data_IF_615871619821
#
_entry.id   IF_615871619821
#
_cell.length_a   1.000
_cell.length_b   1.000
_cell.length_c   1.000
_cell.angle_alpha   90.00
_cell.angle_beta   90.00
_cell.angle_gamma   90.00
#
_symmetry.space_group_name_H-M   'P 1'
#
loop_
_entity.id
_entity.type
_entity.pdbx_description
1 polymer ?
#
# COMPACT_ATOMS: atom_id res chain seq x y z
N UNK A 1 -28.89 -21.63 -62.06
CA UNK A 1 -27.81 -21.23 -61.14
C UNK A 1 -26.62 -20.48 -61.59
N UNK A 2 -26.43 -19.19 -60.76
CA UNK A 2 -25.23 -18.63 -60.75
C UNK A 2 -25.58 -18.01 -59.90
N UNK A 3 -25.39 -18.18 -58.81
CA UNK A 3 -24.82 -17.63 -57.31
C UNK A 3 -23.28 -16.42 -57.19
N UNK A 4 -23.49 -15.53 -56.32
CA UNK A 4 -22.44 -14.44 -56.01
C UNK A 4 -22.68 -13.39 -56.78
N UNK A 5 -22.40 -12.20 -56.18
CA UNK A 5 -21.85 -11.88 -54.82
C UNK A 5 -22.28 -10.19 -55.04
N UNK A 6 -23.21 -10.08 -53.97
CA UNK A 6 -23.68 -8.48 -53.48
C UNK A 6 -23.39 -7.58 -52.10
N UNK A 7 -22.18 -7.78 -52.50
CA UNK A 7 -21.75 -6.64 -50.99
C UNK A 7 -22.65 -5.75 -50.48
N UNK A 8 -22.46 -6.69 -49.02
CA UNK A 8 -23.09 -5.87 -47.62
C UNK A 8 -22.18 -5.71 -46.78
N UNK A 9 -20.93 -5.07 -46.65
CA UNK A 9 -20.52 -4.95 -45.77
C UNK A 9 -20.77 -4.46 -44.53
N UNK A 10 -21.77 -5.24 -43.99
CA UNK A 10 -21.40 -4.79 -42.12
C UNK A 10 -20.28 -4.24 -41.71
N UNK A 11 -19.75 -2.59 -41.56
CA UNK A 11 -18.94 -2.36 -40.76
C UNK A 11 -19.13 -2.44 -39.52
N UNK A 12 -19.41 -3.54 -39.25
CA UNK A 12 -19.24 -3.38 -37.09
C UNK A 12 -17.67 -2.37 -36.78
N UNK A 13 -18.06 -1.21 -36.88
CA UNK A 13 -17.33 -0.45 -35.94
C UNK A 13 -16.83 -0.92 -34.67
N UNK A 14 -16.05 -1.87 -34.52
CA UNK A 14 -15.36 -2.16 -33.41
C UNK A 14 -15.18 -1.32 -32.45
N UNK A 15 -15.89 -0.26 -31.32
CA UNK A 15 -15.85 0.76 -30.79
C UNK A 15 -14.37 0.11 -29.82
N UNK A 16 -13.31 0.07 -30.09
CA UNK A 16 -12.38 -0.62 -29.16
C UNK A 16 -12.36 0.78 -27.57
N UNK A 17 -13.00 0.60 -27.11
CA UNK A 17 -13.01 1.20 -25.58
C UNK A 17 -11.62 1.16 -25.20
N UNK A 18 -10.69 1.83 -25.55
CA UNK A 18 -9.77 1.86 -25.18
C UNK A 18 -10.18 2.80 -23.48
N UNK A 19 -10.22 1.81 -22.50
CA UNK A 19 -10.18 2.42 -20.90
C UNK A 19 -8.55 2.25 -20.90
N UNK A 20 -7.97 3.34 -21.52
CA UNK A 20 -7.00 3.67 -21.10
C UNK A 20 -7.20 4.59 -19.40
N UNK A 21 -7.46 3.65 -18.61
CA UNK A 21 -7.42 4.16 -17.47
C UNK A 21 -5.99 5.40 -17.41
N UNK A 22 -6.70 6.66 -16.97
CA UNK A 22 -5.72 7.73 -16.98
C UNK A 22 -5.06 7.18 -15.25
N UNK A 23 -4.12 6.49 -15.93
CA UNK A 23 -3.22 5.93 -14.79
C UNK A 23 -3.10 7.58 -13.86
N UNK A 24 -3.56 7.52 -12.79
CA UNK A 24 -3.19 8.63 -11.30
C UNK A 24 -1.53 8.63 -11.47
N UNK A 25 -1.28 9.16 -12.18
CA UNK A 25 0.08 9.60 -11.52
C UNK A 25 0.67 9.69 -9.84
N UNK A 26 1.01 8.89 -9.31
CA UNK A 26 1.19 9.64 -7.53
C UNK A 26 2.82 9.50 -7.46
N UNK A 27 3.19 9.44 -8.38
CA UNK A 27 4.83 9.84 -8.38
C UNK A 27 5.55 10.88 -7.06
N UNK A 28 4.83 12.04 -6.57
CA UNK A 28 4.47 12.78 -6.21
C UNK A 28 5.36 12.41 -4.52
N UNK A 29 4.20 11.48 -3.94
CA UNK A 29 4.47 10.50 -3.20
C UNK A 29 5.50 9.52 -3.07
N UNK A 30 6.16 9.15 -4.38
CA UNK A 30 7.25 8.78 -4.24
C UNK A 30 8.64 8.82 -3.49
N UNK A 31 8.99 8.45 -2.80
CA UNK A 31 10.35 8.56 -2.01
C UNK A 31 10.70 7.69 -0.93
N UNK A 32 11.61 8.18 -0.22
CA UNK A 32 11.88 7.69 0.89
C UNK A 32 11.75 8.52 2.50
N UNK A 33 11.38 7.83 3.45
CA UNK A 33 10.15 8.77 4.65
C UNK A 33 11.45 8.44 5.55
N UNK A 34 11.72 8.89 6.72
CA UNK A 34 12.24 8.90 7.54
C UNK A 34 10.77 8.87 9.08
N UNK A 35 10.60 7.51 9.54
CA UNK A 35 9.38 7.71 10.39
C UNK A 35 9.75 7.60 11.96
N UNK A 36 8.86 7.90 13.11
CA UNK A 36 8.87 7.66 14.35
C UNK A 36 8.54 6.06 14.35
N UNK A 37 8.79 5.28 15.09
CA UNK A 37 8.72 3.79 15.54
C UNK A 37 7.42 4.19 16.67
N UNK A 38 6.57 3.92 16.51
CA UNK A 38 5.27 4.09 17.44
C UNK A 38 5.78 2.71 18.80
N UNK A 39 6.50 3.03 20.05
CA UNK A 39 7.35 2.53 21.16
C UNK A 39 6.35 1.39 21.66
N UNK A 40 4.69 1.57 21.76
CA UNK A 40 3.86 0.86 22.58
C UNK A 40 3.67 -0.03 21.85
N UNK A 41 3.12 0.23 20.54
CA UNK A 41 2.66 -0.75 19.94
C UNK A 41 4.10 -1.86 19.18
N UNK A 42 5.20 -1.57 19.15
CA UNK A 42 6.34 -2.34 18.96
C UNK A 42 6.42 -3.05 20.06
N UNK A 43 6.49 -2.69 21.24
CA UNK A 43 6.69 -3.46 22.57
C UNK A 43 5.92 -4.57 22.42
N UNK A 44 4.32 -4.36 22.09
CA UNK A 44 3.30 -5.32 22.08
C UNK A 44 3.64 -6.25 21.08
N UNK A 45 3.91 -6.04 20.08
CA UNK A 45 4.74 -6.90 18.92
C UNK A 45 5.59 -7.84 19.30
N UNK A 46 6.96 -6.91 19.75
CA UNK A 46 7.59 -7.74 20.51
C UNK A 46 7.65 -9.12 21.52
N UNK A 47 6.67 -8.63 22.60
CA UNK A 47 5.98 -9.57 23.40
C UNK A 47 5.67 -10.62 23.25
N UNK A 48 4.45 -10.45 21.73
CA UNK A 48 3.96 -11.40 21.35
C UNK A 48 4.79 -12.83 20.16
N UNK A 49 6.62 -12.02 20.27
CA UNK A 49 7.55 -12.42 19.43
C UNK A 49 6.78 -12.14 18.02
N UNK A 50 6.07 -11.56 17.27
CA UNK A 50 6.01 -10.84 16.06
C UNK A 50 7.07 -10.98 15.39
N UNK A 51 7.32 -11.38 13.66
CA UNK A 51 8.48 -11.14 13.20
C UNK A 51 8.32 -9.49 12.59
N UNK A 52 7.30 -9.06 13.10
CA UNK A 52 6.95 -7.44 12.43
C UNK A 52 7.36 -6.91 13.37
N UNK A 53 7.56 -7.05 14.27
CA UNK A 53 8.68 -6.18 15.24
C UNK A 53 9.90 -5.46 15.10
N UNK A 54 10.48 -4.17 15.33
CA UNK A 54 11.49 -3.82 15.24
C UNK A 54 12.38 -3.90 16.76
N UNK A 55 13.47 -4.50 16.34
CA UNK A 55 14.25 -4.33 17.48
C UNK A 55 14.23 -3.33 18.29
N UNK A 56 14.39 -3.89 19.72
CA UNK A 56 13.95 -3.00 21.23
C UNK A 56 15.14 -1.58 20.88
N UNK A 57 14.67 -0.64 20.97
CA UNK A 57 15.53 0.67 21.35
C UNK A 57 15.55 1.68 19.83
N UNK A 58 14.63 0.45 18.71
CA UNK A 58 14.60 1.63 17.78
C UNK A 58 13.53 2.42 17.92
N UNK A 59 14.03 4.03 17.46
CA UNK A 59 13.38 5.30 17.65
C UNK A 59 12.70 5.34 16.27
N UNK A 60 13.11 5.11 15.00
CA UNK A 60 13.33 5.64 13.50
C UNK A 60 13.22 4.60 12.65
N UNK A 61 12.66 4.54 12.01
CA UNK A 61 12.29 3.61 11.01
C UNK A 61 12.08 4.15 9.28
N UNK A 62 13.41 3.87 8.15
CA UNK A 62 13.14 4.13 6.55
C UNK A 62 12.27 3.49 6.52
N UNK A 63 10.96 4.03 5.38
CA UNK A 63 9.80 4.01 4.77
C UNK A 63 9.96 4.26 3.20
N UNK A 64 10.79 2.97 2.49
CA UNK A 64 10.49 3.62 1.03
C UNK A 64 8.68 3.42 0.61
N UNK A 65 8.56 4.59 -0.29
CA UNK A 65 7.30 4.26 -1.07
C UNK A 65 7.38 4.92 -1.98
N UNK A 66 7.05 3.88 -3.60
CA UNK A 66 7.16 3.83 -4.34
C UNK A 66 6.25 2.99 -5.09
N UNK A 67 5.35 3.69 -6.16
CA UNK A 67 4.38 2.75 -7.04
C UNK A 67 3.22 2.35 -6.21
N UNK A 68 3.15 3.09 -5.13
CA UNK A 68 1.76 2.64 -3.88
C UNK A 68 2.34 1.45 -3.21
N UNK A 69 3.55 1.22 -3.49
CA UNK A 69 4.23 0.09 -2.41
C UNK A 69 4.78 0.46 -2.06
N UNK A 70 4.52 0.40 -0.09
CA UNK A 70 5.48 0.30 0.86
C UNK A 70 6.48 -0.61 1.19
N UNK A 71 7.56 0.12 1.94
CA UNK A 71 8.18 -0.97 2.39
C UNK A 71 9.11 -0.29 3.73
N UNK A 72 9.05 -1.05 4.35
CA UNK A 72 9.05 -0.73 6.04
C UNK A 72 10.71 -1.01 6.51
N UNK A 73 11.69 -1.02 6.60
CA UNK A 73 13.03 -1.15 6.52
C UNK A 73 13.57 -1.62 8.13
N UNK A 74 14.25 -2.81 8.74
CA UNK A 74 14.51 -3.22 9.85
C UNK A 74 13.63 -3.71 10.95
N UNK A 75 12.87 -4.65 10.08
CA UNK A 75 11.82 -5.40 11.35
C UNK A 75 12.97 -6.23 11.58
N UNK A 76 12.43 -7.28 12.45
CA UNK A 76 13.06 -8.26 13.13
C UNK A 76 13.14 -9.38 11.88
N UNK A 77 12.27 -9.16 11.22
CA UNK A 77 12.55 -10.67 9.62
C UNK A 77 13.02 -9.88 8.78
N UNK A 78 13.61 -8.44 8.69
CA UNK A 78 14.10 -7.85 7.68
C UNK A 78 13.25 -6.62 7.50
N UNK A 79 12.83 -6.34 6.05
CA UNK A 79 12.28 -5.32 5.64
C UNK A 79 10.70 -5.80 5.54
N UNK A 80 9.46 -5.03 5.90
CA UNK A 80 8.12 -5.47 5.32
C UNK A 80 8.05 -5.00 3.88
N UNK A 81 7.87 -5.71 2.73
CA UNK A 81 7.10 -5.75 1.54
C UNK A 81 6.03 -5.72 1.85
N UNK A 82 4.76 -4.25 1.68
CA UNK A 82 3.55 -4.18 1.40
C UNK A 82 3.05 -4.52 0.23
N UNK A 83 2.07 -4.38 -0.16
CA UNK A 83 0.79 -4.63 -1.32
C UNK A 83 0.86 -3.01 -1.95
N UNK A 84 0.51 -3.15 -3.55
CA UNK A 84 0.04 -2.34 -4.16
C UNK A 84 -1.35 -1.71 -3.67
N UNK A 85 -1.21 -0.18 -3.14
CA UNK A 85 -2.36 0.63 -2.27
C UNK A 85 -3.27 1.55 -3.35
N UNK A 86 -4.59 1.20 -2.91
CA UNK A 86 -5.01 2.43 -3.53
C UNK A 86 -5.17 3.67 -3.10
N UNK A 87 -5.39 4.94 -3.36
CA UNK A 87 -5.37 6.02 -2.95
C UNK A 87 -6.96 5.87 -2.48
N UNK A 88 -7.16 6.33 -1.67
CA UNK A 88 -8.58 7.13 -0.71
C UNK A 88 -8.22 8.62 -0.54
N UNK A 89 -9.72 9.15 -0.59
CA UNK A 89 -10.21 10.43 -0.78
C UNK A 89 -11.49 10.38 0.70
N UNK A 90 -10.66 10.70 2.07
CA UNK A 90 -11.58 11.12 2.95
C UNK A 90 -12.06 12.41 2.68
N UNK A 91 -12.65 13.22 3.30
CA UNK A 91 -13.00 14.12 3.44
C UNK A 91 -11.44 14.73 4.15
N UNK A 92 -10.81 15.85 3.50
CA UNK A 92 -10.07 16.39 4.08
C UNK A 92 -8.36 15.60 4.27
N UNK A 93 -8.85 14.15 3.87
CA UNK A 93 -7.30 13.77 4.26
C UNK A 93 -7.52 12.43 3.25
N UNK A 94 -5.73 12.60 2.34
CA UNK A 94 -5.19 11.84 1.06
C UNK A 94 -4.55 10.57 1.79
N UNK A 95 -5.05 9.33 1.54
CA UNK A 95 -4.34 7.91 2.53
C UNK A 95 -4.49 7.04 1.38
N UNK A 96 -2.97 6.18 0.72
CA UNK A 96 -2.83 4.92 0.43
C UNK A 96 -3.64 3.83 1.70
N UNK A 97 -4.34 3.12 0.75
CA UNK A 97 -4.80 1.72 1.41
C UNK A 97 -4.95 0.70 0.85
N UNK A 98 -4.34 -0.31 1.55
CA UNK A 98 -4.61 -2.24 1.11
C UNK A 98 -4.96 -2.48 1.82
N UNK A 99 -6.33 -3.43 2.17
CA UNK A 99 -7.41 -4.03 3.27
C UNK A 99 -7.80 -5.68 2.52
N UNK A 100 -7.57 -6.53 3.18
CA UNK A 100 -8.50 -7.87 3.26
C UNK A 100 -8.91 -8.27 4.67
N UNK A 101 -8.93 -9.12 4.28
CA UNK A 101 -9.74 -9.95 5.67
C UNK A 101 -8.89 -10.31 6.93
N UNK A 102 -7.35 -10.10 6.52
CA UNK A 102 -6.44 -10.68 7.02
C UNK A 102 -5.09 -9.74 7.26
N UNK A 103 -5.33 -8.97 6.49
CA UNK A 103 -4.12 -7.60 6.55
C UNK A 103 -4.45 -6.23 6.12
N UNK A 104 -4.30 -5.57 7.01
CA UNK A 104 -4.90 -4.04 6.81
C UNK A 104 -2.75 -3.08 6.64
N UNK A 105 -3.11 -2.24 5.66
CA UNK A 105 -1.89 -1.65 5.41
C UNK A 105 -2.36 0.13 5.23
N UNK A 106 -1.81 0.85 5.63
CA UNK A 106 -2.17 2.51 5.02
C UNK A 106 -0.77 3.52 5.22
N UNK A 107 -0.69 4.23 4.64
CA UNK A 107 0.01 5.32 4.21
C UNK A 107 -0.35 6.32 4.27
N UNK A 108 -0.33 7.46 5.10
CA UNK A 108 -0.92 9.15 4.90
C UNK A 108 0.08 10.25 4.84
N UNK A 109 1.10 10.14 3.57
CA UNK A 109 2.18 10.91 3.19
C UNK A 109 2.07 12.53 3.82
N UNK A 110 0.96 13.05 3.81
CA UNK A 110 0.37 14.24 4.28
C UNK A 110 0.22 14.40 5.88
N UNK A 111 -0.23 13.52 6.85
CA UNK A 111 -0.20 13.22 8.22
C UNK A 111 0.90 12.85 8.62
N UNK A 112 1.70 12.08 7.93
CA UNK A 112 3.22 11.51 8.43
C UNK A 112 2.74 9.79 9.12
N UNK A 113 1.88 9.53 8.67
CA UNK A 113 1.50 7.95 9.18
C UNK A 113 1.36 6.97 7.95
N UNK A 114 2.33 6.01 8.85
CA UNK A 114 2.07 4.82 8.29
C UNK A 114 1.66 3.41 9.47
N UNK A 115 1.15 2.38 8.76
CA UNK A 115 0.46 1.32 9.90
C UNK A 115 0.21 -0.21 8.66
N UNK A 116 0.43 -0.99 9.40
CA UNK A 116 0.72 -2.26 9.30
C UNK A 116 -0.32 -2.94 10.68
N UNK A 117 -1.24 -3.54 9.93
CA UNK A 117 -1.92 -4.55 10.92
C UNK A 117 -2.04 -5.70 10.57
N UNK A 118 -1.86 -6.73 11.18
CA UNK A 118 -1.51 -8.26 10.53
C UNK A 118 -2.97 -8.99 11.30
N UNK A 119 -3.67 -9.74 10.95
CA UNK A 119 -4.18 -10.52 11.91
C UNK A 119 -3.41 -12.16 12.28
N UNK A 120 -3.17 -12.30 13.73
CA UNK A 120 -2.69 -13.70 13.64
C UNK A 120 -3.49 -14.90 13.99
N UNK A 121 -3.40 -15.29 13.62
CA UNK A 121 -4.62 -17.31 14.05
C UNK A 121 -4.72 -17.02 15.11
N UNK A 122 -3.63 -16.87 15.80
CA UNK A 122 -3.52 -16.75 17.90
C UNK A 122 -4.63 -16.13 18.50
N UNK A 123 -5.26 -15.18 17.58
CA UNK A 123 -6.34 -14.61 18.31
C UNK A 123 -6.14 -12.89 18.34
N UNK A 124 -3.98 -12.52 18.09
CA UNK A 124 -3.40 -11.52 18.77
C UNK A 124 -2.89 -10.47 17.18
N UNK A 125 -4.25 -9.67 17.11
CA UNK A 125 -3.66 -8.84 15.85
C UNK A 125 -2.67 -7.78 16.19
N UNK A 126 -1.57 -8.02 15.00
CA UNK A 126 -0.03 -7.15 15.50
C UNK A 126 -0.43 -5.66 14.92
N UNK A 127 -0.24 -4.61 15.54
CA UNK A 127 -0.02 -3.33 15.16
C UNK A 127 1.19 -2.83 15.16
N UNK A 128 1.71 -2.10 14.00
CA UNK A 128 2.72 -1.50 13.65
C UNK A 128 2.31 -0.21 13.28
N UNK A 129 2.79 1.18 13.62
CA UNK A 129 2.36 2.12 14.08
C UNK A 129 3.68 2.97 13.86
N UNK A 130 3.70 3.31 12.40
CA UNK A 130 4.81 4.99 12.56
C UNK A 130 4.23 5.96 12.36
N UNK A 131 4.71 7.40 13.23
CA UNK A 131 4.54 8.49 12.97
C UNK A 131 5.48 9.43 12.78
N UNK A 132 4.85 11.00 12.16
CA UNK A 132 5.56 11.49 12.27
C UNK A 132 6.66 11.47 10.77
N UNK A 133 6.55 10.47 9.82
CA UNK A 133 6.83 10.22 8.36
C UNK A 133 7.28 11.75 8.23
N UNK A 134 8.87 11.69 7.80
CA UNK A 134 8.91 13.19 6.96
C UNK A 134 9.76 12.39 5.54
N UNK A 135 9.38 12.90 4.69
CA UNK A 135 10.03 12.80 3.25
C UNK A 135 11.67 13.42 3.44
N UNK A 136 12.72 12.61 3.24
CA UNK A 136 14.06 13.01 3.03
C UNK A 136 14.51 14.03 1.92
#
# INVERSE_FOLDING_TARGET
MINNDGMKKLLMACAVLILTGCGENYSEYNGIYICRVGRLMNYIAVDRGSEYSFPLGTVKARVTFNDRVMIIHGMKSGDYVGHEMTLTSLPGKLMFKYDNDELSEGFSPHDGIATITIDNPRNDRIIQQLTNCKKE
#
